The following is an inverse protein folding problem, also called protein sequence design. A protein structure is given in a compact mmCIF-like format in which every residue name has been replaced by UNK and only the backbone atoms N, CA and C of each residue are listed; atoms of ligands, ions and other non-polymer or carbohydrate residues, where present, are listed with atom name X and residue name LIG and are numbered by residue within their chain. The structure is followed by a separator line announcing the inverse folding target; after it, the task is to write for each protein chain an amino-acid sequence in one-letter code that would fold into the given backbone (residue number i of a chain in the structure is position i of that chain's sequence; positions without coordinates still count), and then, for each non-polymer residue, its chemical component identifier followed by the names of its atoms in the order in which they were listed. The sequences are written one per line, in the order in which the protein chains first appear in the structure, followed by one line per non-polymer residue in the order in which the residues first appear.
data_IF_488771543128
#
_entry.id   IF_488771543128
#
_cell.length_a   1.000
_cell.length_b   1.000
_cell.length_c   1.000
_cell.angle_alpha   90.00
_cell.angle_beta   90.00
_cell.angle_gamma   90.00
#
_symmetry.space_group_name_H-M   'P 1'
#
loop_
_entity.id
_entity.type
_entity.pdbx_description
1 polymer ?
#
# COMPACT_ATOMS: atom_id res chain seq x y z
N UNK A 1 -3.14 14.41 6.14
CA UNK A 1 -4.03 13.85 7.06
C UNK A 1 -5.13 15.16 6.59
N UNK A 2 -5.38 15.46 5.46
CA UNK A 2 -6.49 16.03 4.64
C UNK A 2 -7.59 14.76 4.15
N UNK A 3 -7.59 13.68 3.81
CA UNK A 3 -8.17 12.47 3.57
C UNK A 3 -9.09 12.12 4.54
N UNK A 4 -9.22 12.08 5.71
CA UNK A 4 -9.85 11.67 6.62
C UNK A 4 -11.36 12.24 7.09
N UNK A 5 -11.10 13.65 6.84
CA UNK A 5 -12.83 14.17 6.39
C UNK A 5 -13.40 14.43 5.35
N UNK A 6 -14.71 14.21 5.08
CA UNK A 6 -15.43 13.64 4.17
C UNK A 6 -15.41 15.42 3.14
N UNK A 7 -15.67 15.31 1.75
CA UNK A 7 -15.81 16.38 1.33
C UNK A 7 -17.04 17.15 1.41
N UNK A 8 -17.36 17.82 1.32
CA UNK A 8 -18.50 18.97 1.57
C UNK A 8 -18.90 19.06 0.25
N UNK A 9 -20.55 19.32 0.27
CA UNK A 9 -21.73 19.80 -0.81
C UNK A 9 -20.99 20.33 -1.85
N UNK A 10 -20.28 21.74 -1.49
CA UNK A 10 -19.16 22.26 -2.48
C UNK A 10 -18.57 21.74 -3.12
N UNK A 11 -17.34 21.00 -1.93
CA UNK A 11 -15.79 20.24 -2.34
C UNK A 11 -16.84 19.55 -3.82
N UNK A 12 -17.51 18.56 -3.72
CA UNK A 12 -18.39 17.99 -4.49
C UNK A 12 -18.64 18.40 -5.90
N UNK A 13 -19.48 19.21 -5.48
CA UNK A 13 -20.21 19.75 -6.85
C UNK A 13 -18.72 20.40 -7.61
N UNK A 14 -17.81 21.37 -7.14
CA UNK A 14 -16.86 21.60 -7.65
C UNK A 14 -15.94 21.05 -8.63
N UNK A 15 -15.43 19.58 -7.44
CA UNK A 15 -14.96 17.96 -8.17
C UNK A 15 -15.52 17.82 -9.38
N UNK A 16 -16.90 17.73 -9.58
CA UNK A 16 -17.84 16.99 -10.57
C UNK A 16 -17.87 17.90 -11.83
N UNK A 17 -17.68 19.31 -11.76
CA UNK A 17 -17.28 20.43 -12.90
C UNK A 17 -16.31 20.23 -13.30
N UNK A 18 -15.37 20.16 -13.04
CA UNK A 18 -13.66 20.28 -12.92
C UNK A 18 -13.07 18.87 -12.90
N UNK A 19 -13.93 17.81 -13.28
CA UNK A 19 -13.23 16.04 -12.94
C UNK A 19 -12.52 15.76 -14.42
N UNK A 20 -12.76 16.86 -15.71
CA UNK A 20 -12.26 16.45 -16.91
C UNK A 20 -10.99 16.48 -17.01
N UNK A 21 -10.40 17.82 -15.78
CA UNK A 21 -8.97 17.66 -15.71
C UNK A 21 -8.36 16.37 -15.66
N UNK A 22 -9.14 15.27 -14.73
CA UNK A 22 -8.28 14.18 -14.43
C UNK A 22 -7.79 13.17 -15.44
N UNK A 23 -8.85 13.42 -16.62
CA UNK A 23 -9.04 12.63 -17.75
C UNK A 23 -7.69 13.68 -18.72
N UNK A 24 -7.99 14.71 -19.02
CA UNK A 24 -7.00 15.40 -19.89
C UNK A 24 -5.30 15.35 -19.11
N UNK A 25 -5.04 14.87 -17.67
CA UNK A 25 -3.63 14.62 -17.17
C UNK A 25 -3.27 13.11 -17.46
N UNK A 26 -4.22 12.20 -17.68
CA UNK A 26 -3.88 11.24 -17.98
C UNK A 26 -3.34 10.84 -19.38
N UNK A 27 -4.12 11.68 -19.72
CA UNK A 27 -3.96 11.79 -21.61
C UNK A 27 -2.69 12.54 -22.36
N UNK A 28 -2.24 13.71 -21.43
CA UNK A 28 -1.33 14.52 -21.75
C UNK A 28 0.04 13.97 -21.26
N UNK A 29 -0.11 12.73 -20.19
CA UNK A 29 0.75 12.28 -19.56
C UNK A 29 1.16 10.50 -19.89
N UNK A 30 0.39 10.22 -21.17
CA UNK A 30 0.38 8.95 -22.11
C UNK A 30 -0.21 7.64 -20.55
N UNK A 31 -0.43 7.73 -19.67
CA UNK A 31 -1.20 7.31 -18.78
C UNK A 31 -2.57 6.21 -18.70
N UNK A 32 -2.40 4.70 -19.09
CA UNK A 32 -3.48 3.59 -19.07
C UNK A 32 -4.89 4.53 -17.77
N UNK A 33 -5.84 4.52 -18.33
CA UNK A 33 -6.65 4.92 -17.98
C UNK A 33 -7.06 3.85 -16.70
N UNK A 34 -7.25 2.49 -16.87
CA UNK A 34 -7.43 1.33 -15.98
C UNK A 34 -6.09 1.33 -15.05
N UNK A 35 -5.01 1.58 -15.02
CA UNK A 35 -4.17 1.53 -13.96
C UNK A 35 -3.68 2.73 -13.07
N UNK A 36 -4.16 3.87 -13.77
CA UNK A 36 -3.61 4.87 -13.12
C UNK A 36 -4.89 6.00 -12.46
N UNK A 37 -5.83 5.81 -13.09
CA UNK A 37 -6.94 6.79 -12.83
C UNK A 37 -7.03 6.59 -10.86
N UNK A 38 -6.82 5.69 -10.18
CA UNK A 38 -7.32 5.70 -8.47
C UNK A 38 -6.08 6.12 -8.52
N UNK A 39 -5.09 6.18 -8.81
CA UNK A 39 -3.78 7.02 -8.12
C UNK A 39 -3.91 8.24 -8.51
N UNK A 40 -4.47 8.73 -9.25
CA UNK A 40 -4.17 10.76 -10.01
C UNK A 40 -6.12 11.04 -9.11
N UNK A 41 -7.13 10.18 -8.82
CA UNK A 41 -8.00 11.05 -8.56
C UNK A 41 -7.99 11.56 -6.88
N UNK A 42 -7.20 10.58 -6.46
CA UNK A 42 -7.10 11.05 -4.77
C UNK A 42 -6.09 12.65 -4.69
N UNK A 43 -5.53 12.87 -5.73
CA UNK A 43 -4.64 14.03 -5.78
C UNK A 43 -5.27 15.13 -6.25
N UNK A 44 -6.12 14.86 -7.43
CA UNK A 44 -7.76 15.47 -7.58
C UNK A 44 -8.26 16.04 -6.73
N UNK A 45 -8.91 15.43 -6.15
CA UNK A 45 -9.78 15.33 -4.53
C UNK A 45 -8.94 16.61 -3.44
N UNK A 46 -7.63 16.15 -3.17
CA UNK A 46 -7.28 16.86 -2.64
C UNK A 46 -6.95 18.16 -2.53
N UNK A 47 -6.48 18.66 -3.97
CA UNK A 47 -6.24 19.65 -4.84
C UNK A 47 -7.91 20.53 -4.80
N UNK A 48 -8.63 19.75 -4.99
CA UNK A 48 -10.52 20.94 -4.69
C UNK A 48 -10.28 20.98 -3.50
N UNK A 49 -10.13 20.18 -2.42
CA UNK A 49 -10.10 20.50 -1.38
C UNK A 49 -9.05 21.78 -0.50
N UNK A 50 -8.37 21.63 -0.86
CA UNK A 50 -7.43 22.81 -0.50
C UNK A 50 -7.52 24.05 -0.99
N UNK A 51 -8.05 24.10 -2.36
CA UNK A 51 -8.24 25.15 -3.19
C UNK A 51 -9.54 25.96 -2.32
N UNK A 52 -10.31 24.97 -2.22
CA UNK A 52 -11.62 26.01 -1.39
C UNK A 52 -11.45 26.11 -0.04
N UNK A 53 -10.72 25.63 0.65
CA UNK A 53 -9.91 25.97 2.67
C UNK A 53 -8.98 26.90 2.03
N UNK A 54 -7.60 26.79 1.38
CA UNK A 54 -7.04 27.91 1.51
C UNK A 54 -7.08 29.31 0.34
N UNK A 55 -6.86 30.49 0.74
CA UNK A 55 -8.10 31.67 0.47
C UNK A 55 -6.45 31.69 -0.55
N UNK A 56 -5.09 31.75 0.21
CA UNK A 56 -4.20 31.68 -0.48
C UNK A 56 -3.86 31.24 -1.81
N UNK A 57 -4.38 30.00 -2.17
CA UNK A 57 -4.14 29.35 -3.45
C UNK A 57 -5.09 30.05 -4.73
N UNK A 58 -6.16 30.68 -4.27
CA UNK A 58 -6.81 31.33 -5.13
C UNK A 58 -5.65 32.15 -6.01
N UNK A 59 -4.51 32.57 -5.77
CA UNK A 59 -3.87 33.84 -6.61
C UNK A 59 -3.51 32.65 -8.23
N UNK A 60 -3.78 30.97 -7.55
CA UNK A 60 -3.52 30.63 -8.70
C UNK A 60 -4.24 29.91 -9.18
N UNK A 61 -4.29 29.64 -10.72
CA UNK A 61 -5.31 28.91 -11.38
C UNK A 61 -5.51 27.21 -11.08
N UNK A 62 -6.46 27.08 -10.22
CA UNK A 62 -6.86 25.36 -9.91
C UNK A 62 -6.18 24.43 -10.73
N UNK A 63 -6.14 24.52 -12.37
CA UNK A 63 -5.32 23.70 -13.24
C UNK A 63 -4.10 23.43 -12.69
N UNK A 64 -3.21 24.32 -12.50
CA UNK A 64 -2.22 24.16 -12.18
C UNK A 64 -1.87 23.81 -10.62
N UNK A 65 -2.73 23.82 -9.59
CA UNK A 65 -3.13 23.48 -8.07
C UNK A 65 -3.19 21.68 -8.30
N UNK A 66 -4.30 21.31 -9.09
CA UNK A 66 -4.60 20.20 -9.59
C UNK A 66 -3.82 19.66 -10.44
N UNK A 67 -2.83 20.01 -11.22
CA UNK A 67 -1.64 19.12 -11.96
C UNK A 67 -0.44 19.08 -10.49
N UNK A 68 -0.12 19.89 -10.62
CA UNK A 68 1.22 19.46 -9.33
C UNK A 68 0.30 18.74 -8.50
N UNK A 69 -0.45 18.76 -7.56
CA UNK A 69 -1.43 17.49 -6.51
C UNK A 69 -1.29 15.95 -7.44
N UNK A 70 -1.68 16.15 -8.34
CA UNK A 70 -2.02 15.03 -9.54
C UNK A 70 -0.16 14.15 -9.63
N UNK A 71 0.78 15.15 -9.94
CA UNK A 71 2.03 14.83 -10.54
C UNK A 71 2.47 14.20 -9.01
N UNK A 72 2.52 14.88 -7.92
CA UNK A 72 3.24 14.44 -6.37
C UNK A 72 2.66 13.06 -6.21
N UNK A 73 1.10 12.55 -6.39
CA UNK A 73 1.03 11.13 -6.23
C UNK A 73 1.15 10.39 -7.13
N UNK A 74 1.48 10.70 -8.91
CA UNK A 74 1.79 9.90 -9.66
C UNK A 74 3.73 9.46 -9.42
N UNK A 75 4.11 10.73 -8.78
CA UNK A 75 5.91 10.49 -8.38
C UNK A 75 5.73 9.65 -7.38
N UNK A 76 4.83 9.95 -5.82
CA UNK A 76 5.23 8.36 -5.05
C UNK A 76 4.85 7.52 -5.40
N UNK A 77 4.00 7.10 -6.36
CA UNK A 77 3.61 5.77 -7.12
C UNK A 77 4.41 5.37 -7.49
N UNK A 78 5.00 5.60 -8.65
CA UNK A 78 6.61 5.34 -8.93
C UNK A 78 7.87 5.19 -7.88
N UNK A 79 7.92 5.93 -6.76
CA UNK A 79 8.85 6.04 -6.05
C UNK A 79 8.49 4.46 -4.83
N UNK A 80 7.19 4.50 -4.67
CA UNK A 80 6.50 3.35 -3.54
C UNK A 80 7.16 2.02 -4.94
N UNK A 81 6.82 1.80 -6.09
CA UNK A 81 6.76 0.47 -6.38
C UNK A 81 8.73 0.47 -6.92
N UNK A 82 9.47 1.03 -7.25
CA UNK A 82 10.74 1.36 -7.42
C UNK A 82 11.46 1.33 -5.67
N UNK A 83 11.20 1.31 -4.92
CA UNK A 83 11.61 0.72 -3.99
C UNK A 83 12.44 -0.74 -3.87
N UNK A 84 13.63 -0.97 -3.45
CA UNK A 84 14.16 -2.52 -3.10
C UNK A 84 13.20 -3.43 -2.71
N UNK A 85 13.00 -3.11 -1.80
CA UNK A 85 11.52 -4.54 -1.05
C UNK A 85 10.44 -4.98 -2.13
N UNK A 86 10.21 -4.10 -3.25
CA UNK A 86 9.62 -4.23 -4.42
C UNK A 86 10.38 -4.83 -5.51
N UNK A 87 11.34 -4.41 -5.73
CA UNK A 87 12.18 -4.74 -6.89
C UNK A 87 12.18 -6.52 -6.94
N UNK A 88 12.12 -6.87 -5.93
CA UNK A 88 13.12 -8.67 -6.14
C UNK A 88 11.88 -9.10 -6.37
N UNK A 89 13.00 -10.17 -7.39
CA UNK A 89 11.40 -11.07 -8.48
C UNK A 89 11.12 -12.07 -7.47
N UNK A 90 9.11 -12.41 -7.45
CA UNK A 90 8.45 -12.54 -6.59
C UNK A 90 8.72 -13.91 -7.01
N UNK A 91 8.95 -15.49 -6.56
CA UNK A 91 8.49 -16.73 -6.85
C UNK A 91 7.52 -17.26 -6.04
N UNK A 92 6.86 -18.01 -6.86
CA UNK A 92 5.66 -18.73 -6.82
C UNK A 92 6.44 -19.82 -5.50
N UNK A 93 5.77 -19.75 -4.25
CA UNK A 93 6.33 -20.60 -3.24
C UNK A 93 5.88 -22.58 -3.93
N UNK A 94 5.25 -22.73 -5.00
CA UNK A 94 4.32 -23.99 -5.12
C UNK A 94 5.24 -24.48 -6.46
N UNK A 95 6.27 -23.27 -6.96
CA UNK A 95 7.43 -23.67 -8.23
C UNK A 95 7.77 -24.91 -8.07
N UNK A 96 7.91 -25.92 -9.00
CA UNK A 96 9.08 -27.53 -8.33
C UNK A 96 10.43 -27.12 -8.62
N UNK A 97 11.48 -27.50 -7.71
CA UNK A 97 13.02 -26.93 -8.21
C UNK A 97 13.47 -28.22 -8.45
N UNK A 98 14.20 -28.63 -9.67
CA UNK A 98 15.00 -29.47 -9.76
C UNK A 98 14.02 -30.72 -10.65
N UNK A 99 14.73 -31.87 -11.04
CA UNK A 99 14.24 -33.34 -11.96
C UNK A 99 13.09 -33.83 -10.61
N UNK A 100 12.95 -34.00 -9.82
CA UNK A 100 12.66 -34.51 -8.55
C UNK A 100 11.02 -33.97 -8.24
N UNK A 101 10.61 -33.02 -8.85
CA UNK A 101 9.52 -32.20 -8.37
C UNK A 101 9.10 -31.61 -7.35
N UNK A 102 10.39 -31.18 -6.48
CA UNK A 102 9.89 -30.61 -4.96
C UNK A 102 9.50 -29.32 -5.01
N UNK A 103 8.64 -29.26 -4.30
CA UNK A 103 8.36 -27.61 -3.89
C UNK A 103 9.08 -26.20 -3.29
N UNK A 104 9.15 -25.63 -3.99
CA UNK A 104 9.66 -24.83 -3.12
C UNK A 104 9.54 -24.70 -2.01
N UNK A 105 8.18 -24.88 -1.37
CA UNK A 105 7.58 -24.80 0.27
C UNK A 105 8.15 -26.04 0.71
N UNK A 106 8.74 -27.52 0.37
CA UNK A 106 9.41 -28.84 0.80
C UNK A 106 10.64 -27.87 1.48
N UNK A 107 11.15 -26.93 1.10
CA UNK A 107 12.45 -26.55 0.88
C UNK A 107 12.75 -25.36 2.20
N UNK A 108 11.71 -24.69 2.07
CA UNK A 108 11.06 -23.56 3.40
C UNK A 108 11.52 -24.25 4.58
N UNK A 109 12.79 -24.14 5.91
CA UNK A 109 12.02 -24.57 7.00
C UNK A 109 11.10 -23.81 7.46
N UNK A 110 10.77 -24.31 8.08
CA UNK A 110 9.60 -23.80 9.36
C UNK A 110 10.39 -22.87 10.51
N UNK A 111 10.51 -22.29 10.66
CA UNK A 111 11.39 -21.44 12.14
C UNK A 111 10.54 -22.74 13.19
N UNK A 112 11.98 -22.63 13.86
CA UNK A 112 12.45 -24.06 14.68
C UNK A 112 11.79 -23.38 16.34
N UNK A 113 10.82 -22.51 16.29
CA UNK A 113 10.50 -21.83 17.52
C UNK A 113 9.32 -22.69 18.03
N UNK A 114 8.66 -23.39 17.20
CA UNK A 114 7.26 -24.40 18.02
C UNK A 114 7.90 -25.23 18.13
N UNK A 115 9.09 -25.64 17.58
CA UNK A 115 9.39 -27.55 18.64
C UNK A 115 10.62 -26.79 19.74
N UNK A 116 10.54 -25.38 19.76
CA UNK A 116 11.54 -25.15 20.87
C UNK A 116 10.81 -24.85 22.07
N UNK A 117 9.27 -24.43 21.84
CA UNK A 117 8.37 -24.28 23.07
C UNK A 117 7.70 -25.79 23.24
N UNK A 118 7.27 -26.49 22.52
CA UNK A 118 6.87 -27.57 22.95
C UNK A 118 7.95 -28.98 23.83
N UNK A 119 9.46 -28.52 23.44
CA UNK A 119 10.19 -29.35 24.39
C UNK A 119 10.48 -28.64 25.14
N UNK A 120 10.24 -27.26 25.49
CA UNK A 120 10.29 -26.78 26.82
C UNK A 120 9.33 -26.48 27.24
N UNK A 121 8.09 -26.76 26.95
CA UNK A 121 6.64 -27.17 27.93
C UNK A 121 6.72 -28.55 28.50
N UNK A 122 7.27 -29.48 27.85
CA UNK A 122 7.62 -30.92 28.47
C UNK A 122 8.69 -31.35 29.30
N UNK A 123 9.31 -30.14 29.12
CA UNK A 123 10.41 -30.26 30.06
C UNK A 123 10.02 -29.60 31.42
N UNK A 124 9.19 -28.87 31.61
CA UNK A 124 8.35 -28.16 32.57
C UNK A 124 7.58 -29.13 33.12
N UNK A 125 6.53 -29.48 32.35
CA UNK A 125 5.94 -30.72 32.50
C UNK A 125 6.75 -31.24 33.72
N UNK A 126 7.58 -32.10 32.98
CA UNK A 126 8.21 -33.76 33.68
C UNK A 126 8.83 -32.72 35.44
N UNK A 127 9.50 -31.77 35.33
CA UNK A 127 10.08 -30.96 36.43
C UNK A 127 9.01 -31.11 37.57
N UNK A 128 7.60 -30.37 36.80
CA UNK A 128 6.39 -30.32 38.02
C UNK A 128 6.00 -31.68 38.26
N UNK A 129 5.86 -32.67 37.49
CA UNK A 129 6.03 -34.20 37.88
C UNK A 129 6.95 -34.64 39.03
N UNK A 130 8.21 -34.34 38.87
CA UNK A 130 8.93 -34.78 39.97
C UNK A 130 9.09 -34.26 41.29
N UNK A 131 8.41 -33.09 41.18
CA UNK A 131 8.65 -32.30 42.19
C UNK A 131 6.90 -32.67 43.04
N UNK A 132 5.81 -32.36 42.55
CA UNK A 132 4.75 -32.62 43.47
C UNK A 132 5.14 -34.52 43.93
N UNK A 133 6.14 -35.19 43.48
CA UNK A 133 6.21 -36.65 44.07
C UNK A 133 6.88 -36.77 45.04
N UNK A 134 7.11 -35.94 45.62
CA UNK A 134 8.21 -35.61 47.14
C UNK A 134 7.64 -35.27 47.83
N UNK A 135 6.29 -35.82 48.40
CA UNK A 135 5.51 -35.14 49.68
C UNK A 135 4.92 -36.57 50.06
#
# INVERSE_FOLDING_TARGET
MLCEVPLTDEQRDYATEHHALVYKFLKDNHLPMDEFYDVIIFGYLRAVKRYLTESSLHQYKFTTIAWSCMRVDLYNYYKSNRCQKRTAEVLSIHIGIGADSYSLEETVAASDDLMQQLETRLLLHDLAGKVSGQQ
#
